data_IF_894456453495
#
_entry.id   IF_894456453495
#
_cell.length_a   1.000
_cell.length_b   1.000
_cell.length_c   1.000
_cell.angle_alpha   90.00
_cell.angle_beta   90.00
_cell.angle_gamma   90.00
#
_symmetry.space_group_name_H-M   'P 1'
#
loop_
_entity.id
_entity.type
_entity.pdbx_description
1 polymer ?
#
# COMPACT_ATOMS: atom_id res chain seq x y z
N UNK A 1 10.66 0.83 2.70
CA UNK A 1 12.02 1.42 3.20
C UNK A 1 12.59 2.40 2.57
N UNK A 2 12.05 3.89 2.56
CA UNK A 2 13.17 4.97 1.17
C UNK A 2 14.41 5.45 2.02
N UNK A 3 14.82 6.25 1.79
CA UNK A 3 16.10 7.57 1.95
C UNK A 3 15.56 8.38 3.19
N UNK A 4 14.13 8.91 3.51
CA UNK A 4 13.80 9.52 4.84
C UNK A 4 13.88 8.45 5.76
N UNK A 5 13.18 7.20 5.97
CA UNK A 5 13.15 6.36 6.52
C UNK A 5 14.65 5.77 7.21
N UNK A 6 15.04 5.45 6.12
CA UNK A 6 16.81 5.15 6.52
C UNK A 6 17.54 6.83 7.40
N UNK A 7 17.37 7.93 6.85
CA UNK A 7 17.78 8.71 7.95
C UNK A 7 17.12 8.74 9.35
N UNK A 8 15.86 8.55 9.21
CA UNK A 8 14.88 8.98 10.66
C UNK A 8 15.59 7.52 11.50
N UNK A 9 15.49 6.34 10.98
CA UNK A 9 16.07 5.39 11.72
C UNK A 9 17.41 5.73 12.39
N UNK A 10 18.88 6.22 11.54
CA UNK A 10 19.57 6.56 11.63
C UNK A 10 19.86 8.06 13.13
N UNK A 11 19.32 8.92 12.83
CA UNK A 11 19.10 9.81 13.50
C UNK A 11 18.88 9.40 15.26
N UNK A 12 17.59 8.36 15.22
CA UNK A 12 16.35 7.96 16.23
C UNK A 12 17.60 6.88 16.91
N UNK A 13 18.73 6.34 16.44
CA UNK A 13 19.24 5.10 16.68
C UNK A 13 20.19 6.13 18.00
N UNK A 14 21.35 7.38 16.88
CA UNK A 14 22.44 8.10 17.86
C UNK A 14 21.72 8.50 18.81
N UNK A 15 20.25 8.67 18.72
CA UNK A 15 19.50 9.68 19.74
C UNK A 15 19.14 8.76 20.77
N UNK A 16 19.23 7.82 21.13
CA UNK A 16 18.77 6.29 21.53
C UNK A 16 17.53 6.41 21.74
N UNK A 17 16.50 7.00 20.62
CA UNK A 17 15.15 7.04 20.74
C UNK A 17 14.08 6.33 19.66
N UNK A 18 13.30 5.79 20.35
CA UNK A 18 12.48 4.63 18.72
C UNK A 18 12.20 5.40 17.76
N UNK A 19 12.83 5.26 16.65
CA UNK A 19 11.97 5.66 15.17
C UNK A 19 10.79 5.55 15.06
N UNK A 20 10.23 6.95 14.49
CA UNK A 20 9.19 7.57 14.36
C UNK A 20 8.80 7.17 12.65
N UNK A 21 8.10 6.24 12.34
CA UNK A 21 8.03 5.97 10.27
C UNK A 21 6.85 6.51 10.76
N UNK A 22 6.67 7.32 8.60
CA UNK A 22 5.64 7.56 8.72
C UNK A 22 4.22 6.48 8.62
N UNK A 23 3.16 6.75 8.52
CA UNK A 23 1.76 5.85 9.16
C UNK A 23 0.80 5.63 8.34
N UNK A 24 0.98 6.36 6.84
CA UNK A 24 -0.33 6.65 6.10
C UNK A 24 -0.11 5.86 4.81
N UNK A 25 -1.49 5.71 4.08
CA UNK A 25 -1.25 5.00 2.90
C UNK A 25 -0.97 5.40 1.61
N UNK A 26 -0.49 5.05 0.31
CA UNK A 26 0.16 5.42 -0.57
C UNK A 26 -1.12 6.38 -1.12
N UNK A 27 -2.38 6.59 -0.91
CA UNK A 27 -3.18 7.53 -1.64
C UNK A 27 -2.68 8.63 -1.39
N UNK A 28 -2.22 8.71 0.07
CA UNK A 28 -2.14 10.34 0.67
C UNK A 28 -1.09 11.16 -0.18
N UNK A 29 0.37 10.37 -0.61
CA UNK A 29 1.05 10.75 -1.55
C UNK A 29 0.55 11.37 -3.03
N UNK A 30 -0.23 9.93 -3.52
CA UNK A 30 -0.63 9.95 -4.65
C UNK A 30 -1.95 11.32 -4.86
N UNK A 31 -2.23 11.47 -3.90
CA UNK A 31 -2.99 12.59 -4.32
C UNK A 31 -2.56 14.26 -4.38
N UNK A 32 -0.92 13.88 -2.89
CA UNK A 32 -0.72 15.46 -3.20
C UNK A 32 0.19 15.29 -4.53
N UNK A 33 0.61 14.84 -5.31
CA UNK A 33 1.39 14.34 -6.57
C UNK A 33 -0.13 14.51 -7.88
N UNK A 34 -1.41 15.02 -7.42
CA UNK A 34 -2.42 15.43 -8.50
C UNK A 34 -2.21 14.12 -9.57
N UNK A 35 -2.07 12.74 -8.91
CA UNK A 35 -2.40 11.95 -10.03
C UNK A 35 -3.76 11.63 -10.22
N UNK A 36 -4.19 11.30 -11.41
CA UNK A 36 -5.52 10.36 -11.41
C UNK A 36 -5.81 9.21 -11.09
N UNK A 37 -6.52 9.09 -9.98
CA UNK A 37 -6.81 7.53 -9.14
C UNK A 37 -7.18 6.65 -10.49
N UNK A 38 -5.74 5.96 -10.87
CA UNK A 38 -6.17 4.36 -11.38
C UNK A 38 -7.13 3.56 -11.21
N UNK A 39 -7.21 3.49 -10.00
CA UNK A 39 -8.68 2.72 -9.65
C UNK A 39 -9.83 2.97 -9.76
N UNK A 40 -10.19 4.34 -10.00
CA UNK A 40 -11.48 4.78 -10.11
C UNK A 40 -11.89 4.97 -12.01
N UNK A 41 -10.69 5.76 -12.33
CA UNK A 41 -10.90 6.49 -13.68
C UNK A 41 -10.54 4.97 -15.13
N UNK A 42 -9.93 4.22 -14.40
CA UNK A 42 -9.21 3.32 -15.39
C UNK A 42 -9.75 1.75 -15.04
N UNK A 43 -10.49 1.16 -13.71
CA UNK A 43 -11.05 0.50 -13.26
C UNK A 43 -9.54 -0.56 -13.04
N UNK A 44 -8.42 0.20 -12.47
CA UNK A 44 -6.93 -1.07 -12.49
C UNK A 44 -6.97 -1.32 -11.30
N UNK A 45 -6.69 -2.48 -10.71
CA UNK A 45 -6.96 -2.80 -9.32
C UNK A 45 -5.29 -2.44 -8.73
N UNK A 46 -5.66 -1.62 -7.34
CA UNK A 46 -4.51 -0.87 -7.09
C UNK A 46 -4.16 -1.00 -5.53
N UNK A 47 -3.41 -1.63 -5.17
CA UNK A 47 -2.67 -1.67 -3.74
C UNK A 47 -3.03 -0.62 -2.84
N UNK A 48 -3.07 0.23 -3.53
CA UNK A 48 -2.46 2.29 -2.87
C UNK A 48 -3.04 2.29 -1.31
N UNK A 49 -4.52 1.75 -1.50
CA UNK A 49 -5.32 2.14 -0.43
C UNK A 49 -4.91 1.43 0.75
N UNK A 50 -4.20 -0.04 0.87
CA UNK A 50 -3.39 -0.61 2.28
C UNK A 50 -2.36 -0.52 2.27
N UNK A 51 -1.59 0.33 1.06
CA UNK A 51 -0.12 0.03 1.13
C UNK A 51 0.65 1.10 1.69
N UNK A 52 1.46 0.98 3.15
CA UNK A 52 2.34 1.77 3.55
C UNK A 52 2.77 2.92 2.70
N UNK A 53 3.16 4.22 2.99
CA UNK A 53 3.63 5.17 1.70
C UNK A 53 5.47 5.47 2.04
N UNK A 54 5.17 6.35 1.10
CA UNK A 54 6.93 6.30 1.33
C UNK A 54 7.92 6.32 0.03
N UNK A 55 7.12 5.99 -1.13
CA UNK A 55 7.74 5.59 -2.42
C UNK A 55 7.45 7.14 -3.26
N UNK A 56 6.79 7.76 -3.00
CA UNK A 56 5.98 8.53 -3.53
C UNK A 56 5.34 8.59 -4.57
N UNK A 57 4.57 7.78 -4.58
CA UNK A 57 3.03 6.81 -5.23
C UNK A 57 4.11 6.54 -6.79
N UNK A 58 5.21 5.92 -7.02
CA UNK A 58 5.49 5.83 -8.01
C UNK A 58 5.06 5.31 -9.39
N UNK A 59 4.23 4.11 -9.05
CA UNK A 59 3.37 3.06 -10.04
C UNK A 59 2.87 4.28 -10.72
N UNK A 60 1.30 4.75 -9.41
CA UNK A 60 0.31 5.75 -10.09
C UNK A 60 1.12 6.47 -10.92
N UNK A 61 2.18 7.22 -10.40
CA UNK A 61 2.69 8.53 -11.72
C UNK A 61 2.63 8.23 -12.82
N UNK A 62 2.95 6.68 -12.62
CA UNK A 62 3.50 5.98 -14.40
C UNK A 62 1.92 5.49 -15.00
N UNK A 63 0.58 5.84 -14.23
CA UNK A 63 -0.42 5.06 -15.11
C UNK A 63 -0.54 3.44 -14.73
N UNK A 64 -0.05 2.85 -13.60
CA UNK A 64 0.46 1.63 -12.71
C UNK A 64 -1.22 1.47 -11.54
N UNK A 65 -1.09 0.12 -11.46
CA UNK A 65 -1.89 0.34 -9.94
C UNK A 65 -0.36 0.03 -9.07
N UNK A 66 -0.67 0.41 -7.66
CA UNK A 66 0.47 0.46 -6.67
C UNK A 66 0.13 -1.44 -6.73
N UNK A 67 1.59 -2.23 -6.55
CA UNK A 67 1.76 -3.16 -5.83
C UNK A 67 2.28 -3.86 -4.57
N UNK A 68 1.96 -2.85 -4.02
CA UNK A 68 1.84 -3.11 -2.37
C UNK A 68 3.61 -3.74 -2.11
N UNK A 69 4.36 -3.44 -2.64
CA UNK A 69 6.38 -3.33 -2.14
C UNK A 69 6.50 -2.54 -0.58
N UNK A 70 6.13 -1.61 -0.66
CA UNK A 70 6.08 -1.25 0.64
C UNK A 70 5.53 -1.62 1.81
N UNK A 71 4.68 -3.17 1.84
CA UNK A 71 4.18 -3.40 3.12
C UNK A 71 3.00 -3.12 2.96
N UNK A 72 2.12 -3.78 4.30
CA UNK A 72 1.04 -3.30 4.54
C UNK A 72 0.66 -1.98 5.42
N UNK A 73 -0.16 -0.82 5.27
CA UNK A 73 0.00 0.08 6.02
C UNK A 73 -0.99 -0.17 7.24
N UNK A 74 -0.93 0.02 8.48
CA UNK A 74 -1.34 0.07 9.87
C UNK A 74 -3.06 0.06 9.81
N UNK A 75 -3.90 -0.38 10.27
CA UNK A 75 -5.41 0.31 10.53
C UNK A 75 -6.00 0.08 9.28
N UNK A 76 -5.26 -0.28 7.59
CA UNK A 76 -5.89 0.10 6.86
C UNK A 76 -7.20 -1.10 6.51
N UNK A 77 -8.30 -0.57 5.85
CA UNK A 77 -9.57 -1.65 5.31
C UNK A 77 -9.46 -2.60 4.92
N UNK A 78 -8.63 -3.82 4.54
CA UNK A 78 -7.67 -4.65 3.54
C UNK A 78 -8.89 -5.08 3.24
N UNK A 79 -9.73 -5.81 3.90
CA UNK A 79 -11.26 -6.53 3.77
C UNK A 79 -12.28 -5.68 2.72
N UNK A 80 -12.31 -4.19 3.05
CA UNK A 80 -13.07 -3.20 2.01
C UNK A 80 -12.64 -3.60 0.53
N UNK A 81 -11.37 -3.57 0.32
CA UNK A 81 -10.58 -3.34 -0.79
C UNK A 81 -10.70 -4.51 -1.60
N UNK A 82 -10.33 -5.82 -0.63
CA UNK A 82 -10.82 -7.32 -1.55
C UNK A 82 -11.89 -7.45 -1.82
N UNK A 83 -13.21 -6.54 -1.13
CA UNK A 83 -14.37 -7.11 -1.51
C UNK A 83 -14.85 -5.85 -2.88
N UNK A 84 -14.07 -5.08 -2.85
CA UNK A 84 -13.84 -3.84 -4.14
C UNK A 84 -13.52 -4.56 -5.28
N UNK A 85 -12.38 -5.66 -5.20
CA UNK A 85 -11.49 -5.92 -6.49
C UNK A 85 -12.81 -7.57 -6.56
N UNK A 86 -13.44 -8.02 -6.13
CA UNK A 86 -14.36 -8.64 -6.09
C UNK A 86 -15.20 -8.38 -7.06
N UNK A 87 -16.31 -7.09 -6.60
CA UNK A 87 -17.24 -6.17 -7.32
C UNK A 87 -16.48 -5.94 -9.00
N UNK A 88 -15.24 -5.37 -8.80
CA UNK A 88 -14.62 -5.63 -10.19
C UNK A 88 -14.71 -6.78 -10.77
N UNK A 89 -14.84 -7.73 -10.34
CA UNK A 89 -14.40 -9.10 -11.40
C UNK A 89 -13.45 -10.01 -11.31
N UNK A 90 -12.31 -9.68 -10.16
CA UNK A 90 -11.24 -10.38 -10.14
C UNK A 90 -11.68 -11.49 -9.67
N UNK A 91 -10.71 -12.38 -9.98
CA UNK A 91 -11.01 -14.05 -9.36
C UNK A 91 -10.39 -13.53 -7.82
N UNK A 92 -10.88 -14.83 -7.00
CA UNK A 92 -10.60 -15.03 -5.68
C UNK A 92 -8.52 -15.01 -5.48
N UNK A 93 -8.28 -16.00 -6.18
CA UNK A 93 -7.43 -16.06 -6.21
C UNK A 93 -6.51 -15.09 -6.55
N UNK A 94 -6.77 -14.17 -7.52
CA UNK A 94 -5.98 -13.16 -8.52
C UNK A 94 -5.75 -11.96 -6.96
N UNK A 95 -6.69 -12.06 -6.12
CA UNK A 95 -7.01 -10.81 -5.12
C UNK A 95 -5.99 -11.58 -3.82
N UNK A 96 -6.46 -12.74 -3.76
CA UNK A 96 -5.28 -13.58 -2.69
C UNK A 96 -3.41 -13.00 -3.35
N UNK A 97 -3.16 -13.52 -4.41
CA UNK A 97 -2.28 -13.35 -4.71
C UNK A 97 -1.60 -11.91 -4.90
N UNK A 98 -2.62 -10.76 -4.90
CA UNK A 98 -2.33 -9.37 -4.85
C UNK A 98 -1.80 -9.14 -3.27
N UNK A 99 -2.78 -9.62 -2.60
CA UNK A 99 -2.09 -9.39 -1.20
C UNK A 99 -1.04 -10.47 -0.14
N UNK A 100 -0.21 -11.42 -1.18
CA UNK A 100 0.71 -11.92 -0.48
C UNK A 100 1.59 -11.76 -1.41
N UNK A 101 1.61 -10.86 -2.82
CA UNK A 101 3.16 -10.76 -3.64
C UNK A 101 4.45 -10.22 -2.81
N UNK A 102 3.96 -9.15 -1.98
CA UNK A 102 5.03 -8.86 -1.63
C UNK A 102 5.40 -8.84 0.37
N UNK A 103 4.59 -9.10 0.67
CA UNK A 103 3.83 -8.81 2.20
C UNK A 103 3.05 -10.70 2.44
N UNK A 104 4.34 -11.47 2.28
CA UNK A 104 3.87 -12.80 3.18
C UNK A 104 2.89 -12.88 4.58
N UNK A 105 1.52 -13.34 4.41
CA UNK A 105 0.09 -12.96 5.27
C UNK A 105 0.67 -11.83 6.47
N UNK A 106 0.70 -10.91 6.78
CA UNK A 106 0.84 -10.15 7.54
C UNK A 106 -0.53 -9.49 7.80
N UNK A 107 -0.49 -9.73 9.19
CA UNK A 107 -2.00 -9.61 9.96
C UNK A 107 -2.76 -8.56 9.08
N UNK A 108 -2.15 -7.33 8.74
CA UNK A 108 -3.07 -6.49 8.21
C UNK A 108 -3.62 -6.62 7.09
N UNK A 109 -2.92 -7.26 6.04
CA UNK A 109 -3.42 -8.06 5.19
C UNK A 109 -4.20 -9.03 5.25
N UNK A 110 -4.46 -10.25 5.96
CA UNK A 110 -5.17 -11.48 6.15
C UNK A 110 -6.32 -11.07 6.14
N UNK A 111 -6.88 -9.55 6.33
CA UNK A 111 -8.46 -9.34 6.09
C UNK A 111 -9.13 -9.68 4.44
N UNK A 112 -7.58 -8.90 3.76
CA UNK A 112 -8.18 -8.78 2.89
C UNK A 112 -7.71 -9.97 1.90
N UNK A 113 -7.16 -11.26 2.38
CA UNK A 113 -6.92 -12.38 1.33
C UNK A 113 -8.32 -13.59 1.87
N UNK A 114 -9.01 -13.11 0.36
CA UNK A 114 -10.67 -13.82 0.51
C UNK A 114 -9.71 -15.24 -0.16
N UNK A 115 -10.74 -16.53 0.53
CA UNK A 115 -10.63 -17.81 -0.06
C UNK A 115 -11.90 -18.24 -0.32
#
# INVERSE_FOLDING_TARGET
MGERDLTELVISLMLNKKADFLEYCVCVECKLQDNICVLVAYDEPCMGPVTNAGCSALCPSQNRGCYSCWGPMKDANARALADHFEWMGLSREDIFRKFTEFAEPEAEFKPGQLK
#
